data_IF_400518764387
#
_entry.id   IF_400518764387
#
_cell.length_a   1.000
_cell.length_b   1.000
_cell.length_c   1.000
_cell.angle_alpha   90.00
_cell.angle_beta   90.00
_cell.angle_gamma   90.00
#
_symmetry.space_group_name_H-M   'P 1'
#
loop_
_entity.id
_entity.type
_entity.pdbx_description
1 polymer ?
#
# COMPACT_ATOMS: atom_id res chain seq x y z
N UNK A 1 6.92 -3.19 92.20
CA UNK A 1 6.22 -2.13 90.99
C UNK A 1 7.60 -1.44 89.87
N UNK A 2 7.70 -2.56 88.99
CA UNK A 2 8.94 -2.03 87.81
C UNK A 2 7.52 -2.20 86.71
N UNK A 3 7.73 -1.20 85.93
CA UNK A 3 7.00 -0.97 84.70
C UNK A 3 7.38 -1.86 83.84
N UNK A 4 7.32 -2.79 82.97
CA UNK A 4 7.80 -3.52 82.01
C UNK A 4 7.17 -2.88 80.59
N UNK A 5 7.80 -1.54 80.27
CA UNK A 5 7.99 -1.15 79.01
C UNK A 5 8.11 -2.16 78.11
N UNK A 6 7.21 -2.12 76.82
CA UNK A 6 6.62 -3.39 75.97
C UNK A 6 8.17 -2.10 74.63
N UNK A 7 8.73 -2.70 73.86
CA UNK A 7 9.02 -2.11 72.70
C UNK A 7 8.19 -1.55 71.99
N UNK A 8 8.30 -1.02 70.68
CA UNK A 8 7.78 -0.31 69.80
C UNK A 8 7.03 -1.15 68.65
N UNK A 9 6.51 -1.78 67.73
CA UNK A 9 6.50 -2.71 66.61
C UNK A 9 7.04 -2.35 66.03
N UNK A 10 8.05 -3.20 65.28
CA UNK A 10 9.20 -2.61 63.96
C UNK A 10 8.37 -2.82 63.02
N UNK A 11 8.14 -2.06 62.14
CA UNK A 11 7.82 -1.71 60.21
C UNK A 11 8.61 -2.89 60.18
N UNK A 12 7.59 -3.42 59.26
CA UNK A 12 8.14 -5.15 58.73
C UNK A 12 9.20 -3.98 57.23
N UNK A 13 9.45 -5.38 57.28
CA UNK A 13 10.65 -5.06 56.08
C UNK A 13 9.81 -4.90 54.60
N UNK A 14 9.54 -3.88 53.99
CA UNK A 14 8.95 -3.66 52.77
C UNK A 14 9.38 -4.24 52.21
N UNK A 15 8.31 -5.43 51.79
CA UNK A 15 8.19 -6.17 50.18
C UNK A 15 8.37 -5.54 48.71
N UNK A 16 9.94 -6.31 48.38
CA UNK A 16 10.03 -5.29 46.83
C UNK A 16 8.71 -5.69 46.16
N UNK A 17 7.79 -4.78 45.91
CA UNK A 17 6.80 -4.64 44.79
C UNK A 17 7.46 -4.66 44.08
N UNK A 18 7.70 -5.83 43.16
CA UNK A 18 8.17 -6.36 41.63
C UNK A 18 7.17 -5.94 40.85
N UNK A 19 6.82 -4.54 40.82
CA UNK A 19 6.16 -3.78 39.68
C UNK A 19 6.85 -3.93 38.57
N UNK A 20 6.82 -5.13 38.05
CA UNK A 20 7.02 -5.82 36.89
C UNK A 20 6.70 -4.94 35.44
N UNK A 21 7.05 -3.87 34.83
CA UNK A 21 6.51 -3.21 33.74
C UNK A 21 6.31 -4.06 33.08
N UNK A 22 5.30 -4.71 32.67
CA UNK A 22 4.97 -5.36 31.49
C UNK A 22 4.12 -4.29 30.23
N UNK A 23 5.23 -3.79 29.91
CA UNK A 23 4.60 -2.89 28.97
C UNK A 23 3.79 -3.34 27.95
N UNK A 24 2.97 -3.04 26.98
CA UNK A 24 2.04 -3.51 26.06
C UNK A 24 2.14 -4.43 25.10
N UNK A 25 1.64 -5.36 24.98
CA UNK A 25 1.80 -6.73 24.35
C UNK A 25 2.35 -6.26 22.87
N UNK A 26 3.25 -7.02 22.18
CA UNK A 26 3.38 -6.89 20.99
C UNK A 26 2.25 -6.95 19.72
N UNK A 27 1.50 -8.05 19.85
CA UNK A 27 0.71 -7.86 19.49
C UNK A 27 -0.73 -6.40 19.36
N UNK A 28 -0.31 -5.54 20.48
CA UNK A 28 -1.42 -4.10 20.95
C UNK A 28 -0.45 -3.12 19.53
N UNK A 29 1.05 -3.44 19.69
CA UNK A 29 1.65 -2.44 18.93
C UNK A 29 1.33 -2.95 17.56
N UNK A 30 1.26 -4.02 17.10
CA UNK A 30 0.96 -4.53 15.61
C UNK A 30 -0.38 -4.00 15.22
N UNK A 31 -1.37 -3.62 16.14
CA UNK A 31 -2.87 -3.53 16.00
C UNK A 31 -2.63 -1.84 15.49
N UNK A 32 -1.88 -1.46 16.78
CA UNK A 32 -1.89 0.26 16.55
C UNK A 32 -1.02 0.55 15.06
N UNK A 33 0.09 -0.46 14.57
CA UNK A 33 0.83 0.06 13.41
C UNK A 33 -0.17 -0.48 12.04
N UNK A 34 -0.97 -1.23 12.18
CA UNK A 34 -1.99 -1.26 11.12
C UNK A 34 -2.98 -0.31 10.81
N UNK A 35 -3.91 -0.23 12.55
CA UNK A 35 -4.84 1.27 12.18
C UNK A 35 -4.42 2.19 11.81
N UNK A 36 -3.03 2.67 12.00
CA UNK A 36 -2.44 3.75 11.66
C UNK A 36 -1.96 3.59 9.62
N UNK A 37 -1.78 2.50 9.93
CA UNK A 37 -1.35 2.63 8.02
C UNK A 37 -2.31 2.12 7.02
N UNK A 38 -3.42 1.77 7.74
CA UNK A 38 -4.61 1.14 6.48
C UNK A 38 -5.26 2.97 6.11
N UNK A 39 -5.52 3.65 7.30
CA UNK A 39 -6.13 4.99 6.96
C UNK A 39 -4.75 6.00 5.73
N UNK A 40 -3.73 5.45 6.14
CA UNK A 40 -2.67 6.00 4.70
C UNK A 40 -2.82 5.50 3.77
N UNK A 41 -2.81 4.18 3.41
CA UNK A 41 -3.18 3.68 2.36
C UNK A 41 -3.86 4.24 1.72
N UNK A 42 -5.36 4.37 2.27
CA UNK A 42 -6.71 4.93 2.16
C UNK A 42 -6.23 6.80 1.34
N UNK A 43 -5.77 7.27 2.06
CA UNK A 43 -5.26 8.58 1.90
C UNK A 43 -4.99 8.38 -0.19
N UNK A 44 -3.42 7.63 0.37
CA UNK A 44 -2.17 7.59 -0.96
C UNK A 44 -3.60 6.93 -2.13
N UNK A 45 -4.14 6.22 -2.06
CA UNK A 45 -5.12 5.79 -3.26
C UNK A 45 -6.29 6.62 -3.47
N UNK A 46 -6.64 7.28 -2.46
CA UNK A 46 -7.53 8.54 -3.04
C UNK A 46 -7.15 9.64 -3.66
N UNK A 47 -5.66 10.27 -3.24
CA UNK A 47 -4.53 10.55 -4.02
C UNK A 47 -4.39 10.67 -5.44
N UNK A 48 -4.26 9.19 -5.46
CA UNK A 48 -4.26 8.91 -6.92
C UNK A 48 -5.39 9.12 -7.51
N UNK A 49 -6.68 8.96 -7.52
CA UNK A 49 -7.31 8.26 -7.76
C UNK A 49 -8.15 10.10 -8.35
N UNK A 50 -8.15 10.81 -7.24
CA UNK A 50 -8.59 12.25 -7.58
C UNK A 50 -7.74 12.85 -8.22
N UNK A 51 -6.48 13.27 -7.80
CA UNK A 51 -5.43 14.19 -8.09
C UNK A 51 -4.49 13.67 -9.11
N UNK A 52 -4.30 12.17 -9.54
CA UNK A 52 -3.32 11.75 -10.28
C UNK A 52 -2.23 11.67 -9.79
N UNK A 53 -2.14 11.61 -8.21
CA UNK A 53 -0.87 11.92 -7.31
C UNK A 53 -0.09 9.96 -7.02
N UNK A 54 1.02 10.24 -6.86
CA UNK A 54 2.15 8.75 -7.15
C UNK A 54 1.11 7.96 -5.55
N UNK A 55 0.88 6.54 -6.00
CA UNK A 55 0.40 5.42 -5.62
C UNK A 55 1.79 4.87 -5.21
N UNK A 56 2.43 4.64 -3.79
CA UNK A 56 3.71 4.35 -3.46
C UNK A 56 3.68 3.18 -3.46
N UNK A 57 2.37 1.97 -2.98
CA UNK A 57 2.68 0.70 -2.58
C UNK A 57 2.68 0.21 -4.18
N UNK A 58 2.30 0.64 -5.30
CA UNK A 58 2.34 0.05 -6.81
C UNK A 58 4.04 0.81 -7.64
N UNK A 59 4.34 1.63 -6.84
CA UNK A 59 5.76 2.38 -7.34
C UNK A 59 6.88 1.49 -7.07
N UNK A 60 6.61 0.77 -5.40
CA UNK A 60 7.47 0.01 -4.91
C UNK A 60 7.36 -1.33 -5.62
N UNK A 61 6.30 -1.74 -5.96
CA UNK A 61 6.33 -3.31 -6.84
C UNK A 61 7.07 -2.78 -8.22
N UNK A 62 6.93 -1.98 -8.84
CA UNK A 62 7.49 -1.82 -10.15
C UNK A 62 9.01 -1.47 -9.70
N UNK A 63 9.23 -0.77 -8.72
CA UNK A 63 10.93 -0.39 -8.29
C UNK A 63 11.59 -1.69 -8.12
N UNK A 64 10.94 -2.59 -7.32
CA UNK A 64 11.61 -3.64 -7.95
C UNK A 64 11.97 -5.15 -8.91
N UNK A 65 10.72 -4.77 -9.30
CA UNK A 65 10.89 -5.31 -10.74
C UNK A 65 11.78 -4.72 -11.79
N UNK A 66 11.62 -3.41 -11.94
CA UNK A 66 12.73 -2.49 -12.91
C UNK A 66 14.41 -2.54 -12.37
N UNK A 67 14.47 -2.88 -11.00
CA UNK A 67 15.71 -3.19 -10.57
C UNK A 67 16.09 -4.64 -10.49
N UNK A 68 15.17 -5.56 -11.17
CA UNK A 68 16.00 -6.82 -11.57
C UNK A 68 16.17 -7.67 -9.89
N UNK A 69 15.42 -7.32 -8.97
CA UNK A 69 15.47 -8.21 -8.17
C UNK A 69 14.62 -9.87 -8.10
N UNK A 70 16.16 -10.44 -8.18
CA UNK A 70 15.57 -11.93 -8.45
C UNK A 70 14.19 -12.51 -7.67
N UNK A 71 14.87 -12.57 -6.72
CA UNK A 71 13.40 -13.39 -5.13
C UNK A 71 12.10 -12.93 -5.48
N UNK A 72 11.91 -11.52 -6.27
CA UNK A 72 10.67 -10.81 -6.31
C UNK A 72 10.06 -11.04 -7.30
N UNK A 73 10.84 -11.29 -8.45
CA UNK A 73 10.64 -11.89 -10.09
C UNK A 73 10.19 -12.96 -9.82
N UNK A 74 10.70 -13.83 -9.34
CA UNK A 74 10.79 -15.48 -8.96
C UNK A 74 9.25 -15.31 -8.23
N UNK A 75 8.63 -14.69 -7.55
CA UNK A 75 7.80 -14.60 -6.49
C UNK A 75 6.12 -14.46 -7.46
N UNK A 76 6.65 -13.73 -8.47
CA UNK A 76 5.49 -12.97 -9.43
C UNK A 76 5.31 -14.27 -10.58
N UNK A 77 6.55 -14.32 -11.15
CA UNK A 77 6.27 -15.63 -11.55
C UNK A 77 5.11 -16.80 -11.18
N UNK A 78 5.90 -17.50 -10.08
CA UNK A 78 4.93 -18.47 -9.52
C UNK A 78 3.87 -18.48 -9.43
N UNK A 79 3.35 -17.11 -8.87
CA UNK A 79 2.25 -16.73 -8.49
C UNK A 79 1.13 -16.50 -10.02
N UNK A 80 1.71 -15.91 -11.07
CA UNK A 80 0.88 -16.19 -12.07
C UNK A 80 0.79 -17.43 -12.96
N UNK A 81 2.05 -18.08 -12.25
CA UNK A 81 1.97 -19.42 -13.10
C UNK A 81 1.20 -20.36 -12.58
N UNK A 82 0.93 -20.31 -10.90
CA UNK A 82 0.10 -21.47 -10.39
C UNK A 82 -1.51 -21.12 -10.94
N UNK A 83 -1.74 -19.59 -11.11
CA UNK A 83 -3.46 -19.01 -11.14
C UNK A 83 -3.82 -19.85 -12.91
N UNK A 84 -2.54 -19.97 -13.77
CA UNK A 84 -2.81 -20.71 -15.05
C UNK A 84 -2.75 -21.80 -15.04
N UNK A 85 -1.75 -22.50 -13.87
CA UNK A 85 -2.01 -24.02 -13.68
C UNK A 85 -3.25 -24.73 -13.30
N UNK A 86 -3.73 -23.93 -12.19
CA UNK A 86 -5.54 -23.79 -11.68
C UNK A 86 -6.41 -23.80 -12.87
N UNK A 87 -6.13 -23.71 -13.81
CA UNK A 87 -7.20 -23.29 -14.84
C UNK A 87 -7.49 -21.68 -14.98
N UNK A 88 -7.13 -20.82 -14.44
CA UNK A 88 -7.37 -19.56 -14.14
C UNK A 88 -6.61 -18.92 -15.26
N UNK A 89 -7.26 -17.45 -15.77
CA UNK A 89 -6.93 -16.96 -17.45
C UNK A 89 -6.09 -15.90 -16.77
N UNK A 90 -4.49 -16.21 -16.94
CA UNK A 90 -3.40 -15.03 -16.61
C UNK A 90 -3.96 -13.69 -16.56
N UNK A 91 -4.66 -13.64 -17.84
CA UNK A 91 -5.04 -12.13 -18.01
C UNK A 91 -6.31 -11.19 -16.51
N UNK A 92 -6.69 -12.43 -16.37
CA UNK A 92 -7.81 -11.83 -15.28
C UNK A 92 -7.12 -11.36 -14.19
N UNK A 93 -6.44 -12.69 -13.74
CA UNK A 93 -5.53 -13.19 -12.15
C UNK A 93 -4.18 -11.83 -12.09
N UNK A 94 -3.23 -11.64 -12.96
CA UNK A 94 -2.18 -10.77 -13.25
C UNK A 94 -2.25 -9.17 -12.34
N UNK A 95 -3.52 -8.45 -12.63
CA UNK A 95 -3.99 -7.78 -12.19
C UNK A 95 -3.69 -7.75 -10.51
N UNK A 96 -4.85 -8.59 -10.31
CA UNK A 96 -4.88 -8.80 -8.89
C UNK A 96 -3.87 -9.17 -8.00
N UNK A 97 -2.88 -10.09 -8.45
CA UNK A 97 -1.65 -10.03 -7.73
C UNK A 97 -0.74 -9.43 -7.68
N UNK A 98 -0.73 -8.54 -8.88
CA UNK A 98 -0.33 -7.38 -8.69
C UNK A 98 -0.39 -6.28 -7.36
N UNK A 99 -1.63 -5.94 -7.81
CA UNK A 99 -2.61 -5.21 -6.27
C UNK A 99 -2.19 -5.82 -5.14
N UNK A 100 -2.46 -7.12 -5.04
CA UNK A 100 -2.15 -8.18 -3.53
C UNK A 100 -0.69 -8.08 -3.25
N UNK A 101 0.44 -7.97 -3.91
CA UNK A 101 1.93 -7.95 -3.57
C UNK A 101 2.06 -6.79 -3.38
N UNK A 102 1.54 -5.41 -4.30
CA UNK A 102 1.70 -4.20 -3.77
C UNK A 102 1.56 -3.90 -2.62
N UNK A 103 0.07 -4.31 -2.40
CA UNK A 103 -0.51 -3.91 -0.98
C UNK A 103 0.70 -4.68 0.07
N UNK A 104 0.71 -5.68 -0.12
CA UNK A 104 1.27 -6.85 0.87
C UNK A 104 2.35 -6.35 1.18
N UNK A 105 3.77 -5.95 0.32
CA UNK A 105 4.55 -5.33 0.72
C UNK A 105 4.74 -4.15 1.49
N UNK A 106 4.26 -2.85 0.73
CA UNK A 106 4.06 -1.98 1.55
C UNK A 106 3.51 -2.25 3.12
N UNK A 107 2.68 -2.68 3.20
CA UNK A 107 2.27 -3.09 4.41
C UNK A 107 3.22 -4.08 5.49
N UNK A 108 3.76 -4.65 4.88
CA UNK A 108 5.07 -5.72 5.53
C UNK A 108 6.26 -4.81 5.82
N UNK A 109 6.41 -3.71 5.27
CA UNK A 109 7.69 -2.88 5.27
C UNK A 109 7.05 -1.88 6.44
N UNK A 110 5.95 -1.24 6.33
CA UNK A 110 5.42 -0.42 7.64
C UNK A 110 5.26 -1.28 8.29
N UNK A 111 5.02 -2.45 8.69
CA UNK A 111 5.16 -2.87 9.83
C UNK A 111 6.38 -3.14 10.75
N UNK A 112 7.51 -3.42 9.67
CA UNK A 112 8.96 -3.95 9.75
C UNK A 112 8.84 -2.50 10.61
N UNK A 113 8.75 -1.74 9.77
CA UNK A 113 9.30 -0.43 10.84
C UNK A 113 8.63 0.23 11.50
N UNK A 114 7.00 0.07 11.96
CA UNK A 114 6.25 -0.07 12.98
C UNK A 114 7.01 -0.27 14.09
N UNK A 115 7.45 -1.78 14.17
CA UNK A 115 7.68 -2.91 15.07
C UNK A 115 9.18 -2.69 15.66
N UNK A 116 10.04 -2.29 14.76
CA UNK A 116 11.38 -1.30 14.85
C UNK A 116 11.51 -0.47 15.46
N UNK A 117 10.75 0.76 15.11
CA UNK A 117 10.02 1.92 15.96
C UNK A 117 10.13 1.47 17.46
N UNK A 118 8.95 0.99 17.63
CA UNK A 118 8.31 0.24 18.85
C UNK A 118 9.75 -0.24 20.20
N UNK A 119 10.26 -1.91 18.97
CA UNK A 119 11.33 -2.17 20.07
C UNK A 119 12.54 -1.09 20.30
N UNK A 120 12.62 -0.26 19.58
CA UNK A 120 13.37 0.93 19.76
C UNK A 120 13.01 1.61 20.95
N UNK A 121 11.75 2.35 21.15
CA UNK A 121 11.24 2.79 21.93
C UNK A 121 11.31 2.21 23.52
N UNK A 122 10.65 1.29 23.30
CA UNK A 122 10.80 0.01 24.63
C UNK A 122 12.61 -0.35 25.23
N UNK A 123 13.35 0.04 24.00
CA UNK A 123 14.66 -0.09 24.63
C UNK A 123 15.74 1.41 25.30
N UNK A 124 15.07 2.40 24.81
CA UNK A 124 15.10 3.88 25.54
C UNK A 124 14.17 3.74 26.89
N UNK A 125 13.26 2.79 27.01
CA UNK A 125 12.62 3.47 28.75
C UNK A 125 12.22 4.63 28.09
N UNK A 126 11.51 5.59 27.43
CA UNK A 126 11.20 6.47 27.45
C UNK A 126 9.78 6.59 26.50
N UNK A 127 8.96 7.30 26.85
CA UNK A 127 7.73 7.64 26.08
C UNK A 127 7.96 8.23 24.14
N UNK A 128 7.49 7.56 23.63
CA UNK A 128 8.07 8.19 22.13
C UNK A 128 7.31 9.87 22.03
N UNK A 129 7.98 10.85 21.52
CA UNK A 129 7.99 12.35 20.99
C UNK A 129 8.02 12.50 20.24
N UNK A 130 7.67 13.55 19.58
CA UNK A 130 7.04 14.07 18.53
C UNK A 130 8.38 14.26 17.57
N UNK A 131 9.48 14.21 18.18
CA UNK A 131 10.64 14.13 17.16
C UNK A 131 11.03 12.81 16.91
N UNK A 132 10.61 11.50 17.69
CA UNK A 132 11.21 10.16 17.83
C UNK A 132 9.67 10.16 16.07
N UNK A 133 8.73 10.10 16.17
CA UNK A 133 7.58 10.34 15.07
C UNK A 133 8.58 10.70 13.75
N UNK A 134 8.69 11.85 13.72
CA UNK A 134 9.15 12.58 12.44
C UNK A 134 10.10 11.87 11.87
N UNK A 135 11.31 11.46 12.77
CA UNK A 135 12.62 10.98 12.25
C UNK A 135 12.32 9.48 11.76
N UNK A 136 11.05 8.69 12.12
CA UNK A 136 10.88 7.51 11.32
C UNK A 136 9.90 8.19 10.12
N UNK A 137 9.15 8.48 10.37
CA UNK A 137 8.42 9.51 9.20
C UNK A 137 9.85 9.62 8.13
N UNK A 138 10.88 10.50 8.37
CA UNK A 138 11.49 10.58 7.67
C UNK A 138 12.46 9.60 7.02
N UNK A 139 13.02 8.52 7.88
CA UNK A 139 13.57 7.68 7.61
C UNK A 139 12.58 6.63 6.37
N UNK A 140 11.34 6.82 6.67
CA UNK A 140 10.25 5.64 5.82
C UNK A 140 10.02 6.99 4.63
N UNK A 141 9.64 8.00 4.51
CA UNK A 141 9.47 8.44 3.44
C UNK A 141 10.71 8.97 2.72
N UNK A 142 11.79 8.90 3.01
CA UNK A 142 13.04 9.09 2.28
C UNK A 142 12.72 8.07 1.16
N UNK A 143 12.87 6.66 1.52
CA UNK A 143 13.09 5.47 0.27
C UNK A 143 11.87 5.30 -0.36
N UNK A 144 10.51 5.95 -0.19
CA UNK A 144 9.64 5.57 -0.80
C UNK A 144 9.59 6.86 -1.56
N UNK A 145 9.71 7.88 -1.62
CA UNK A 145 9.87 9.48 -2.12
C UNK A 145 10.92 9.05 -3.10
N UNK A 146 11.96 8.22 -2.94
CA UNK A 146 13.04 8.08 -3.93
C UNK A 146 12.41 6.90 -5.05
N UNK A 147 11.60 5.70 -4.16
CA UNK A 147 11.32 4.92 -5.48
C UNK A 147 10.22 5.70 -5.98
N UNK A 148 9.12 6.54 -5.77
CA UNK A 148 8.23 7.08 -6.39
C UNK A 148 8.76 7.97 -7.29
N UNK A 149 9.70 8.85 -7.26
CA UNK A 149 10.61 9.63 -7.97
C UNK A 149 11.17 8.69 -9.50
N UNK A 150 11.51 7.94 -9.12
CA UNK A 150 12.43 7.16 -10.12
C UNK A 150 11.46 5.83 -10.90
N UNK A 151 10.09 5.93 -10.62
CA UNK A 151 9.30 4.86 -10.75
C UNK A 151 7.96 5.43 -11.44
N UNK A 152 7.26 6.50 -10.73
CA UNK A 152 6.12 7.06 -10.68
C UNK A 152 6.22 7.71 -12.59
N UNK A 153 5.00 7.52 -12.77
CA UNK A 153 4.58 8.22 -14.14
C UNK A 153 3.60 9.38 -14.25
N UNK A 154 3.47 9.88 -12.82
CA UNK A 154 2.61 11.20 -12.12
C UNK A 154 3.02 12.14 -13.30
N UNK A 155 2.46 12.92 -14.04
CA UNK A 155 2.08 13.83 -14.81
C UNK A 155 2.69 15.07 -14.27
N UNK A 156 2.46 15.57 -12.73
CA UNK A 156 2.66 16.21 -12.01
C UNK A 156 4.06 16.53 -11.28
N UNK A 157 4.70 17.77 -11.34
CA UNK A 157 5.68 18.47 -11.07
C UNK A 157 6.63 17.13 -9.83
N UNK A 158 7.52 17.14 -9.87
CA UNK A 158 8.69 15.97 -8.88
C UNK A 158 8.27 16.84 -7.70
N UNK A 159 8.61 18.03 -7.44
CA UNK A 159 8.05 18.94 -6.13
C UNK A 159 6.95 18.52 -5.60
N UNK A 160 6.03 18.55 -6.56
CA UNK A 160 4.44 17.95 -5.87
C UNK A 160 4.62 17.01 -5.14
N UNK A 161 5.06 16.11 -5.98
CA UNK A 161 4.91 14.39 -5.51
C UNK A 161 5.70 14.20 -4.20
N UNK A 162 6.79 14.75 -4.10
CA UNK A 162 7.79 14.31 -2.76
C UNK A 162 7.40 15.44 -1.70
N UNK A 163 6.25 16.50 -1.58
CA UNK A 163 5.55 16.95 -0.58
C UNK A 163 4.49 16.28 0.17
N UNK A 164 4.08 16.17 -1.03
CA UNK A 164 2.34 15.25 -0.68
C UNK A 164 2.74 13.86 0.01
N UNK A 165 3.67 13.07 -0.75
CA UNK A 165 4.45 12.00 0.19
C UNK A 165 5.07 12.26 1.28
N UNK A 166 6.02 13.24 1.88
CA UNK A 166 6.57 14.15 2.52
C UNK A 166 5.79 13.97 4.04
N UNK A 167 4.45 14.96 3.55
CA UNK A 167 3.41 15.45 4.62
C UNK A 167 2.71 14.21 5.13
N UNK A 168 2.01 13.45 3.78
CA UNK A 168 1.26 12.05 4.49
C UNK A 168 2.64 11.12 5.63
N UNK A 169 3.60 10.73 5.34
CA UNK A 169 4.44 10.44 5.99
C UNK A 169 4.97 10.95 7.33
N UNK A 170 4.94 12.24 7.08
CA UNK A 170 5.31 13.16 8.49
C UNK A 170 3.64 13.11 9.32
N UNK A 171 2.77 13.12 9.05
CA UNK A 171 1.63 12.98 9.74
C UNK A 171 1.39 11.33 10.36
N UNK A 172 1.62 10.20 9.18
CA UNK A 172 1.94 8.83 9.92
C UNK A 172 2.97 8.47 10.74
N UNK A 173 4.06 9.17 10.76
CA UNK A 173 4.93 9.19 12.04
C UNK A 173 4.63 9.81 12.98
N UNK A 174 4.12 11.11 13.35
CA UNK A 174 3.29 11.90 14.24
C UNK A 174 2.15 10.98 15.23
N UNK A 175 1.15 10.24 14.23
CA UNK A 175 0.28 9.60 14.83
C UNK A 175 0.83 8.33 15.36
N UNK A 176 1.26 7.58 14.42
CA UNK A 176 2.36 6.44 14.78
C UNK A 176 3.10 7.00 16.58
N UNK A 177 3.60 7.84 16.48
CA UNK A 177 4.17 7.83 17.90
C UNK A 177 3.76 8.82 19.09
N UNK A 178 2.84 9.38 18.39
CA UNK A 178 1.37 9.53 19.75
C UNK A 178 0.50 8.62 20.03
N UNK A 179 -0.13 7.27 19.20
CA UNK A 179 -0.57 6.42 19.73
C UNK A 179 0.11 5.33 20.55
N UNK A 180 1.59 5.10 20.31
CA UNK A 180 1.88 4.22 20.78
C UNK A 180 2.70 4.68 21.99
N UNK A 181 2.60 5.84 22.27
CA UNK A 181 3.37 6.83 23.54
C UNK A 181 1.86 6.93 24.23
N UNK A 182 0.70 6.43 24.02
CA UNK A 182 -0.80 6.39 24.65
C UNK A 182 -0.95 4.89 25.08
N UNK A 183 -0.65 3.76 24.48
CA UNK A 183 -0.55 2.62 24.63
C UNK A 183 0.44 2.56 25.48
N UNK A 184 1.58 3.07 25.61
CA UNK A 184 2.62 2.97 26.71
C UNK A 184 2.66 3.95 28.03
N UNK A 185 2.18 4.52 28.16
CA UNK A 185 1.72 5.80 29.09
C UNK A 185 0.86 4.35 30.47
N UNK A 186 1.36 4.65 31.63
CA UNK A 186 1.34 3.78 32.47
C UNK A 186 -0.02 4.55 33.00
N UNK A 187 -1.22 2.84 32.81
CA UNK A 187 -2.87 3.36 34.03
C UNK A 187 -2.20 4.12 34.78
N UNK A 188 -2.88 5.84 34.97
CA UNK A 188 -2.64 6.25 35.81
C UNK A 188 -3.16 5.37 37.26
N UNK A 189 -2.46 5.69 38.43
CA UNK A 189 -3.25 5.00 39.68
C UNK A 189 -5.31 5.84 39.59
N UNK A 190 -5.95 4.32 40.00
CA UNK A 190 -7.48 4.77 40.11
C UNK A 190 -7.35 4.77 41.52
N UNK A 191 -6.80 6.35 42.16
CA UNK A 191 -7.17 6.91 43.40
C UNK A 191 -9.05 7.21 43.35
N UNK A 192 -9.11 6.52 44.10
CA UNK A 192 -10.67 7.06 44.49
C UNK A 192 -11.10 8.51 45.46
N UNK A 193 -10.91 9.84 44.41
CA UNK A 193 -10.76 10.72 44.80
C UNK A 193 -11.46 11.65 43.51
N UNK A 194 -12.80 11.77 43.53
CA UNK A 194 -13.45 12.62 42.78
C UNK A 194 -13.18 12.56 41.24
N UNK A 195 -14.55 12.66 40.37
CA UNK A 195 -14.64 12.29 38.86
C UNK A 195 -13.28 13.24 37.85
N UNK A 196 -11.75 12.37 38.13
CA UNK A 196 -11.12 12.84 37.25
C UNK A 196 -11.43 12.97 36.12
N UNK A 197 -11.72 14.82 35.40
CA UNK A 197 -12.43 14.81 34.23
C UNK A 197 -11.26 14.66 32.99
N UNK A 198 -11.89 13.48 32.33
CA UNK A 198 -10.72 13.34 30.52
C UNK A 198 -9.93 12.34 30.42
N UNK A 199 -9.68 11.59 31.48
CA UNK A 199 -8.69 10.33 31.50
C UNK A 199 -8.96 9.17 31.03
N UNK A 200 -8.95 9.02 29.36
CA UNK A 200 -9.62 8.24 27.86
C UNK A 200 -8.43 6.96 28.67
N UNK A 201 -9.17 5.63 29.27
CA UNK A 201 -8.75 4.87 29.49
C UNK A 201 -7.84 3.99 28.02
N UNK A 202 -7.08 3.09 28.25
CA UNK A 202 -6.21 2.43 26.84
C UNK A 202 -7.60 1.70 25.92
N UNK A 203 -8.76 1.02 26.32
CA UNK A 203 -9.71 -0.25 25.49
C UNK A 203 -10.54 1.03 24.95
N UNK A 204 -10.41 2.82 25.56
CA UNK A 204 -11.99 3.64 24.97
C UNK A 204 -10.58 3.98 23.58
N UNK A 205 -9.32 4.04 24.03
CA UNK A 205 -8.33 4.83 23.03
C UNK A 205 -8.51 4.09 21.99
N UNK A 206 -8.62 2.47 21.96
CA UNK A 206 -8.42 1.90 20.75
C UNK A 206 -9.47 1.84 19.91
N UNK A 207 -10.58 1.53 20.65
CA UNK A 207 -12.23 1.72 20.15
C UNK A 207 -12.18 3.26 19.53
N UNK A 208 -11.77 4.31 20.26
CA UNK A 208 -11.78 5.17 19.16
C UNK A 208 -10.90 5.58 18.06
N UNK A 209 -9.47 5.10 18.37
CA UNK A 209 -8.55 5.46 17.42
C UNK A 209 -9.13 4.53 15.74
N UNK A 210 -9.40 3.09 16.77
CA UNK A 210 -10.03 1.63 15.42
C UNK A 210 -11.05 2.78 15.00
N UNK A 211 -11.86 3.20 15.45
CA UNK A 211 -12.87 3.67 14.36
C UNK A 211 -12.72 4.89 13.53
N UNK A 212 -11.57 6.06 14.02
CA UNK A 212 -11.47 6.85 13.67
C UNK A 212 -10.56 6.14 12.17
N UNK A 213 -9.55 5.61 12.12
CA UNK A 213 -9.13 4.58 11.27
C UNK A 213 -9.72 3.79 10.21
N UNK A 214 -11.07 3.09 10.67
CA UNK A 214 -11.82 2.70 10.25
C UNK A 214 -12.94 3.93 9.07
N UNK A 215 -12.74 5.02 9.94
CA UNK A 215 -14.07 5.50 9.26
C UNK A 215 -12.93 6.60 7.90
N UNK A 216 -11.91 6.97 8.43
CA UNK A 216 -11.10 7.09 7.52
C UNK A 216 -10.90 6.52 6.10
N UNK A 217 -10.71 5.07 6.51
CA UNK A 217 -10.15 3.72 5.39
C UNK A 217 -11.23 3.73 4.26
N UNK A 218 -12.52 4.03 5.21
CA UNK A 218 -14.10 3.13 4.37
C UNK A 218 -14.21 4.70 3.50
N UNK A 219 -14.35 5.63 4.12
CA UNK A 219 -14.15 7.52 3.05
C UNK A 219 -13.32 7.36 2.14
N UNK A 220 -12.26 6.74 2.30
CA UNK A 220 -11.35 6.31 1.16
C UNK A 220 -11.67 5.95 -0.09
N UNK A 221 -12.20 4.38 0.46
CA UNK A 221 -12.61 3.46 -0.11
C UNK A 221 -14.41 4.15 -1.00
N UNK A 222 -14.90 4.56 -0.62
CA UNK A 222 -16.17 5.31 -1.07
C UNK A 222 -15.86 6.26 -1.75
N UNK A 223 -14.95 7.20 -1.70
CA UNK A 223 -14.21 7.81 -2.52
C UNK A 223 -14.13 7.59 -3.97
N UNK A 224 -12.86 6.67 -3.70
CA UNK A 224 -12.66 6.73 -4.63
C UNK A 224 -13.32 5.23 -5.74
N UNK A 225 -14.56 4.59 -5.19
CA UNK A 225 -16.11 4.12 -5.99
C UNK A 225 -16.36 5.31 -6.88
N UNK A 226 -16.40 6.63 -6.43
CA UNK A 226 -17.41 7.49 -6.90
C UNK A 226 -16.45 8.33 -7.57
N UNK A 227 -15.24 7.95 -8.25
CA UNK A 227 -14.24 8.35 -9.09
C UNK A 227 -14.41 8.50 -10.41
N UNK A 228 -14.05 9.04 -11.51
CA UNK A 228 -14.14 8.35 -12.93
C UNK A 228 -12.71 7.17 -13.03
N UNK A 229 -13.45 6.44 -13.49
CA UNK A 229 -12.19 5.06 -13.44
C UNK A 229 -11.11 5.33 -15.09
N UNK A 230 -9.99 6.25 -14.32
CA UNK A 230 -8.77 6.63 -15.11
C UNK A 230 -7.88 5.50 -15.33
N UNK A 231 -7.80 4.22 -15.58
CA UNK A 231 -7.15 3.12 -15.68
C UNK A 231 -6.51 2.82 -16.81
N UNK A 232 -6.92 3.70 -17.97
CA UNK A 232 -6.29 4.39 -19.61
C UNK A 232 -4.65 4.44 -19.75
N UNK A 233 -4.51 5.74 -18.58
CA UNK A 233 -2.92 6.47 -18.73
C UNK A 233 -2.00 5.45 -18.11
N UNK A 234 -2.31 4.76 -17.89
CA UNK A 234 -1.54 4.08 -16.41
C UNK A 234 -1.16 2.85 -17.44
N UNK A 235 -1.92 1.96 -17.97
CA UNK A 235 -1.43 1.11 -18.84
C UNK A 235 -0.53 1.72 -20.51
N UNK A 236 -1.51 3.10 -20.92
CA UNK A 236 -0.67 3.68 -21.70
C UNK A 236 0.88 3.86 -21.30
N UNK A 237 0.85 4.12 -20.41
CA UNK A 237 2.45 5.08 -19.81
C UNK A 237 3.50 3.92 -19.26
N UNK A 238 3.31 2.91 -18.84
CA UNK A 238 3.89 1.58 -18.44
C UNK A 238 4.58 0.78 -19.36
N UNK A 239 4.11 1.07 -21.13
CA UNK A 239 4.34 0.10 -21.92
C UNK A 239 5.66 0.89 -22.99
N UNK A 240 6.67 -0.14 -23.23
CA UNK A 240 8.13 0.27 -24.09
C UNK A 240 6.85 0.21 -25.70
N UNK A 241 5.93 -0.22 -26.02
CA UNK A 241 5.47 -0.07 -27.36
C UNK A 241 5.07 1.39 -27.52
N UNK A 242 5.30 2.65 -26.55
CA UNK A 242 4.93 4.00 -27.18
C UNK A 242 6.02 4.53 -27.42
N UNK A 243 6.93 4.06 -27.16
CA UNK A 243 8.26 4.90 -27.49
C UNK A 243 8.87 5.09 -28.78
N UNK A 244 8.67 6.32 -29.16
CA UNK A 244 9.40 6.12 -30.43
C UNK A 244 10.61 4.84 -30.93
N UNK A 245 11.57 4.94 -30.00
CA UNK A 245 12.94 4.24 -30.56
C UNK A 245 12.38 2.65 -30.27
N UNK A 246 11.49 1.95 -29.68
CA UNK A 246 10.73 0.21 -29.38
C UNK A 246 9.90 0.22 -30.94
N UNK A 247 9.51 1.62 -31.22
CA UNK A 247 8.62 1.55 -32.51
C UNK A 247 9.46 0.95 -33.84
N UNK A 248 10.54 2.00 -33.85
CA UNK A 248 11.47 1.56 -34.96
C UNK A 248 12.14 0.22 -34.75
N UNK A 249 12.21 -0.12 -33.71
CA UNK A 249 13.23 -1.73 -33.29
C UNK A 249 12.17 -2.72 -33.66
N UNK A 250 11.08 -2.32 -33.41
CA UNK A 250 10.08 -3.30 -33.69
C UNK A 250 9.40 -3.82 -34.85
N UNK A 251 9.62 -2.58 -36.08
CA UNK A 251 8.95 -2.23 -36.99
C UNK A 251 10.00 -2.99 -37.88
N UNK A 252 11.13 -3.27 -37.68
CA UNK A 252 12.17 -3.78 -38.67
C UNK A 252 12.59 -4.94 -38.36
N UNK A 253 12.06 -5.40 -36.61
CA UNK A 253 12.30 -6.61 -36.38
C UNK A 253 10.83 -7.45 -36.71
N UNK A 254 9.62 -6.97 -37.02
CA UNK A 254 7.89 -7.89 -36.46
C UNK A 254 7.29 -7.77 -37.82
N UNK A 255 7.66 -6.88 -38.54
CA UNK A 255 7.21 -6.30 -39.60
C UNK A 255 5.82 -5.56 -39.68
N UNK A 256 4.33 -5.69 -40.31
CA UNK A 256 3.46 -4.45 -40.15
C UNK A 256 2.73 -5.03 -38.99
N UNK A 257 2.38 -4.10 -38.22
CA UNK A 257 1.51 -4.44 -36.92
C UNK A 257 0.52 -3.24 -36.93
N UNK A 258 -0.68 -4.07 -36.24
CA UNK A 258 -1.89 -2.56 -35.72
C UNK A 258 -2.16 -2.78 -34.46
N UNK A 259 -1.83 -1.66 -33.82
CA UNK A 259 -2.03 -1.33 -31.92
C UNK A 259 -3.72 -1.60 -31.67
N UNK A 260 -3.52 -1.91 -30.50
CA UNK A 260 -5.15 -2.12 -30.40
C UNK A 260 -5.01 -1.90 -28.48
N UNK A 261 -6.33 -1.48 -27.90
CA UNK A 261 -6.15 -1.67 -26.55
C UNK A 261 -7.71 -2.19 -26.35
N UNK A 262 -7.92 -2.89 -25.58
CA UNK A 262 -8.56 -4.06 -25.05
C UNK A 262 -9.56 -2.68 -23.73
N UNK A 263 -10.69 -2.71 -23.96
CA UNK A 263 -11.61 -1.97 -22.43
C UNK A 263 -12.79 -2.61 -22.49
N UNK A 264 -13.06 -2.05 -21.17
CA UNK A 264 -14.29 -2.70 -20.58
C UNK A 264 -15.16 -1.69 -20.64
N UNK A 265 -16.25 -2.29 -20.97
CA UNK A 265 -17.54 -1.08 -21.05
C UNK A 265 -17.33 -0.65 -22.81
N UNK A 266 -18.61 -0.53 -23.38
CA UNK A 266 -19.09 0.42 -24.76
C UNK A 266 -18.74 2.10 -24.49
N UNK A 267 -17.25 2.31 -24.47
CA UNK A 267 -16.61 3.88 -24.59
C UNK A 267 -16.02 3.86 -25.93
N UNK A 268 -16.36 5.26 -26.72
CA UNK A 268 -15.94 5.65 -27.76
C UNK A 268 -14.37 6.28 -28.16
N UNK A 269 -13.83 5.89 -26.64
CA UNK A 269 -12.75 6.61 -26.48
C UNK A 269 -11.61 5.63 -25.40
N UNK A 270 -10.42 5.43 -25.88
CA UNK A 270 -9.33 4.70 -24.80
C UNK A 270 -9.47 5.72 -23.79
N UNK A 271 -9.09 6.57 -24.02
CA UNK A 271 -8.78 8.00 -22.82
C UNK A 271 -9.81 7.60 -21.45
N UNK A 272 -11.21 7.56 -22.09
CA UNK A 272 -12.29 7.19 -21.27
C UNK A 272 -12.82 6.22 -20.91
N UNK A 273 -11.88 5.36 -21.09
CA UNK A 273 -12.31 4.06 -21.10
C UNK A 273 -11.85 3.26 -19.92
N UNK A 274 -12.42 2.20 -19.00
CA UNK A 274 -11.35 0.95 -18.66
C UNK A 274 -10.86 0.33 -19.26
N UNK A 275 -9.35 1.13 -19.61
CA UNK A 275 -8.11 -0.06 -20.29
C UNK A 275 -7.91 -1.22 -19.73
N UNK A 276 -7.80 -2.43 -19.72
CA UNK A 276 -8.21 -3.70 -19.26
C UNK A 276 -6.45 -4.38 -19.52
N UNK A 277 -6.37 -4.27 -20.84
CA UNK A 277 -4.66 -4.72 -21.56
C UNK A 277 -4.39 -3.67 -23.25
N UNK A 278 -3.37 -4.09 -23.46
CA UNK A 278 -2.78 -3.35 -24.74
C UNK A 278 -2.10 -4.66 -25.70
N UNK A 279 -2.79 -4.34 -26.94
CA UNK A 279 -2.51 -5.81 -27.69
C UNK A 279 -2.03 -5.48 -29.65
N UNK A 280 -0.94 -6.08 -29.62
CA UNK A 280 -1.08 -5.64 -31.23
C UNK A 280 -1.35 -6.92 -32.18
N UNK A 281 -1.83 -6.88 -32.95
CA UNK A 281 -2.38 -7.58 -34.31
C UNK A 281 -1.61 -7.67 -35.35
N UNK A 282 -0.70 -8.72 -35.92
CA UNK A 282 -0.15 -9.17 -36.84
C UNK A 282 -0.57 -9.60 -37.77
N UNK A 283 -1.22 -9.13 -38.95
CA UNK A 283 -1.86 -9.05 -40.21
C UNK A 283 -1.21 -10.50 -40.75
N UNK A 284 -0.15 -10.12 -40.66
CA UNK A 284 0.62 -10.98 -41.85
C UNK A 284 1.15 -12.18 -41.27
N UNK A 285 1.23 -12.19 -39.79
CA UNK A 285 1.60 -13.71 -39.26
C UNK A 285 0.33 -14.61 -38.49
N UNK A 286 -1.07 -13.82 -38.31
CA UNK A 286 -2.41 -14.63 -37.80
C UNK A 286 -2.16 -14.75 -36.41
N UNK A 287 -1.45 -14.03 -35.45
CA UNK A 287 -1.42 -13.90 -34.23
C UNK A 287 -1.76 -12.83 -33.44
N UNK A 288 -2.30 -12.49 -31.85
CA UNK A 288 -2.17 -11.45 -31.34
C UNK A 288 -1.52 -11.48 -30.11
N UNK A 289 -0.61 -10.21 -30.15
CA UNK A 289 0.32 -10.51 -28.57
C UNK A 289 -0.29 -9.29 -27.63
N UNK A 290 -1.18 -9.64 -26.42
CA UNK A 290 -2.03 -8.84 -25.30
C UNK A 290 -0.51 -8.88 -24.42
N UNK A 291 -0.46 -7.62 -23.88
CA UNK A 291 0.45 -7.24 -22.86
C UNK A 291 -0.90 -6.30 -22.10
N UNK A 292 -0.24 -7.20 -20.82
CA UNK A 292 -1.37 -6.67 -19.41
C UNK A 292 -0.67 -5.74 -18.52
N UNK A 293 0.70 -5.05 -18.97
CA UNK A 293 1.09 -3.96 -18.28
C UNK A 293 1.95 -4.29 -17.11
N UNK A 294 3.10 -3.75 -16.78
CA UNK A 294 4.40 -4.01 -15.81
C UNK A 294 5.15 -5.33 -16.13
N UNK A 295 5.35 -6.61 -15.48
CA UNK A 295 6.20 -7.27 -16.29
C UNK A 295 5.01 -8.48 -16.70
N UNK A 296 3.76 -8.27 -16.67
CA UNK A 296 2.59 -9.28 -17.15
C UNK A 296 3.21 -10.10 -18.26
N UNK A 297 2.90 -11.48 -18.32
CA UNK A 297 3.44 -12.03 -19.78
C UNK A 297 2.64 -11.69 -20.77
N UNK A 298 3.74 -11.70 -22.37
CA UNK A 298 3.02 -11.45 -23.41
C UNK A 298 2.31 -12.20 -23.57
N UNK A 299 0.78 -12.35 -23.68
CA UNK A 299 -0.25 -13.56 -23.95
C UNK A 299 -0.21 -13.58 -25.45
N UNK A 300 -0.02 -14.78 -26.32
CA UNK A 300 -0.32 -14.92 -27.59
C UNK A 300 -1.40 -15.49 -27.71
N UNK A 301 -2.29 -14.74 -28.67
CA UNK A 301 -3.73 -15.73 -28.99
C UNK A 301 -3.49 -15.45 -30.41
N UNK A 302 -4.33 -16.74 -30.52
CA UNK A 302 -4.40 -17.29 -32.73
C UNK A 302 -5.10 -16.02 -32.76
N UNK A 303 -6.03 -15.44 -32.51
CA UNK A 303 -6.53 -14.45 -32.99
C UNK A 303 -7.46 -13.10 -32.22
N UNK A 304 -8.13 -12.24 -32.69
CA UNK A 304 -8.78 -11.14 -32.00
C UNK A 304 -9.64 -11.52 -31.27
N UNK A 305 -10.41 -12.33 -31.81
CA UNK A 305 -11.60 -12.81 -30.84
C UNK A 305 -11.14 -14.00 -29.65
N UNK A 306 -10.51 -14.67 -29.85
CA UNK A 306 -9.56 -15.44 -28.79
C UNK A 306 -9.01 -15.01 -27.55
N UNK A 307 -8.76 -13.68 -28.32
CA UNK A 307 -7.98 -13.07 -27.17
C UNK A 307 -9.13 -11.78 -26.59
N UNK A 308 -10.70 -11.18 -26.66
CA UNK A 308 -11.41 -10.62 -26.70
C UNK A 308 -11.83 -11.59 -25.85
N UNK A 309 -11.94 -12.78 -26.04
CA UNK A 309 -13.33 -13.51 -25.20
C UNK A 309 -12.27 -13.64 -23.76
N UNK A 310 -10.65 -13.76 -23.86
CA UNK A 310 -10.60 -14.69 -22.54
C UNK A 310 -10.46 -12.89 -21.74
N UNK A 311 -10.46 -11.36 -22.18
CA UNK A 311 -11.09 -10.34 -20.92
C UNK A 311 -12.18 -9.88 -21.05
N UNK A 312 -13.72 -10.80 -21.53
CA UNK A 312 -14.69 -10.38 -21.66
C UNK A 312 -15.09 -11.45 -20.14
N UNK A 313 -15.86 -10.38 -19.25
CA UNK A 313 -16.29 -11.26 -17.92
C UNK A 313 -17.83 -11.69 -18.37
N UNK A 314 -18.40 -12.52 -17.27
CA UNK A 314 -19.49 -12.70 -16.96
C UNK A 314 -20.73 -11.78 -17.54
N UNK A 315 -20.53 -10.36 -16.94
CA UNK A 315 -21.21 -8.97 -17.21
C UNK A 315 -21.35 -7.71 -17.56
N UNK A 316 -19.81 -7.86 -18.44
CA UNK A 316 -19.81 -7.23 -19.15
C UNK A 316 -17.97 -7.43 -20.32
N UNK A 317 -18.56 -6.69 -21.57
CA UNK A 317 -18.17 -7.26 -22.72
C UNK A 317 -16.92 -6.28 -22.28
N UNK A 318 -15.98 -7.14 -23.50
CA UNK A 318 -14.55 -6.43 -23.74
C UNK A 318 -14.72 -6.12 -25.30
N UNK A 319 -14.52 -4.44 -25.35
CA UNK A 319 -14.30 -3.90 -26.22
C UNK A 319 -12.77 -3.75 -27.17
N UNK A 320 -12.54 -3.11 -28.15
CA UNK A 320 -11.48 -2.70 -28.79
C UNK A 320 -11.17 -1.24 -29.50
N UNK A 321 -10.33 -0.81 -28.56
CA UNK A 321 -10.11 0.45 -29.44
C UNK A 321 -8.50 0.34 -30.06
N UNK A 322 -8.97 1.19 -31.64
CA UNK A 322 -7.70 1.10 -32.44
C UNK A 322 -6.92 2.42 -31.95
N UNK A 323 -5.63 1.93 -32.04
CA UNK A 323 -4.62 3.11 -31.64
C UNK A 323 -3.87 4.13 -32.80
N UNK A 324 -4.25 3.02 -33.93
CA UNK A 324 -3.85 3.08 -35.34
C UNK A 324 -4.49 4.15 -36.17
N UNK A 325 -5.45 4.70 -35.79
CA UNK A 325 -6.71 5.46 -36.30
C UNK A 325 -6.46 7.12 -36.72
#
# INVERSE_FOLDING_TARGET
MSDELTPPPQPAPDEPFASGHRGPGVGLALLVILLTTLPLIGLLYLGHRLLNLPFVPFDLYDWLIRTGVSPWIALVDVLNGSQAAGGGNIAQSAPLVQWLLSLGLFMLLALAIGLSFYAFVLRRGRLPDLIDGLVVAAIFAAPMIFVSLTTSLSSLPALLNAVWLGALFIVWGIVLSYALGRLMAPAGPTIVSEPAEGGMGRRQFLLQFGAGAAAITALSAAGAALAPGKDSAQLQTTLPMASPEFLAAQQELFGNFRRFVIVRGNTESAADSNVVALGAEYPDRNYVSVWLGGRSPIVIYESLQTALAAFAGEEENAGIYWLDG
#
